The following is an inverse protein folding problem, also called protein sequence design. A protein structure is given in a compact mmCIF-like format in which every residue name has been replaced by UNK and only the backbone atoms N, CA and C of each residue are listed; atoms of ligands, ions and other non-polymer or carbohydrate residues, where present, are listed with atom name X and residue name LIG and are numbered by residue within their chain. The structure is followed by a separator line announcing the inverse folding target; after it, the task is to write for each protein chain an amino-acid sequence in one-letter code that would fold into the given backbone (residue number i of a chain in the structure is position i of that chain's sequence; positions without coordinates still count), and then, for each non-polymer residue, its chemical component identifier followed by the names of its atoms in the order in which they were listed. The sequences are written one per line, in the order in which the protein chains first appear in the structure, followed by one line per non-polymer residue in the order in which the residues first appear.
data_IF_902174625951
#
_entry.id   IF_902174625951
#
_cell.length_a   1.000
_cell.length_b   1.000
_cell.length_c   1.000
_cell.angle_alpha   90.00
_cell.angle_beta   90.00
_cell.angle_gamma   90.00
#
_symmetry.space_group_name_H-M   'P 1'
#
loop_
_entity.id
_entity.type
_entity.pdbx_description
1 polymer ?
#
# COMPACT_ATOMS: atom_id res chain seq x y z
N UNK A 1 5.26 3.61 8.29
CA UNK A 1 4.92 2.96 7.89
C UNK A 1 4.30 2.67 6.89
N UNK A 2 4.29 2.07 5.43
CA UNK A 2 3.39 1.98 4.72
C UNK A 2 2.46 0.58 4.37
N UNK A 3 1.58 0.59 4.14
CA UNK A 3 0.74 -0.79 3.64
C UNK A 3 0.42 -0.83 2.34
N UNK A 4 1.24 -2.54 1.62
CA UNK A 4 1.31 -2.36 0.43
C UNK A 4 0.42 -3.81 -0.03
N UNK A 5 0.04 -3.06 -1.21
CA UNK A 5 -1.02 -4.55 -1.63
C UNK A 5 -0.69 -4.68 -3.32
N UNK A 6 -0.32 -6.02 -3.67
CA UNK A 6 -0.39 -6.22 -5.13
C UNK A 6 -0.92 -6.89 -4.96
N UNK A 7 -1.06 -7.26 -6.80
CA UNK A 7 -2.04 -8.65 -7.44
C UNK A 7 -1.61 -9.52 -6.98
N UNK A 8 -0.18 -10.29 -6.43
CA UNK A 8 0.45 -11.48 -6.34
C UNK A 8 0.59 -11.56 -4.47
N UNK A 9 0.41 -10.46 -3.80
CA UNK A 9 0.78 -10.59 -2.68
C UNK A 9 0.86 -8.95 -2.14
N UNK A 10 -0.01 -9.64 -0.25
CA UNK A 10 0.64 -8.07 0.00
C UNK A 10 1.83 -8.13 1.42
N UNK A 11 2.13 -7.00 1.31
CA UNK A 11 3.56 -6.87 2.41
C UNK A 11 2.60 -6.21 3.75
N UNK A 12 3.22 -7.43 4.38
CA UNK A 12 2.37 -6.88 5.70
C UNK A 12 2.86 -6.06 6.58
N UNK A 13 4.36 -5.88 6.30
CA UNK A 13 4.75 -5.05 6.94
C UNK A 13 6.33 -4.79 6.15
N UNK A 14 6.73 -3.93 5.65
CA UNK A 14 8.11 -3.66 5.27
C UNK A 14 9.25 -3.11 6.46
N UNK A 15 9.27 -4.32 6.89
CA UNK A 15 10.21 -3.99 8.33
C UNK A 15 11.36 -5.37 7.79
N UNK A 16 12.97 -4.17 7.52
CA UNK A 16 13.97 -4.86 7.69
C UNK A 16 14.12 -5.57 9.15
N UNK A 17 14.11 -7.13 8.69
CA UNK A 17 15.07 -7.84 10.09
C UNK A 17 16.19 -8.31 9.60
N UNK A 18 16.99 -7.73 10.56
CA UNK A 18 18.28 -8.15 10.77
C UNK A 18 18.66 -9.32 10.97
N UNK A 19 19.25 -10.17 9.65
CA UNK A 19 19.66 -11.56 9.56
C UNK A 19 20.50 -12.17 10.01
N UNK A 20 21.54 -11.40 11.01
CA UNK A 20 22.25 -11.57 12.07
C UNK A 20 21.53 -12.18 13.15
N UNK A 21 19.86 -12.39 13.33
CA UNK A 21 19.25 -13.07 14.21
C UNK A 21 18.95 -14.88 14.11
N UNK A 22 20.05 -15.58 14.25
CA UNK A 22 19.94 -16.64 13.73
C UNK A 22 18.79 -17.47 13.62
N UNK A 23 18.16 -16.73 14.62
CA UNK A 23 16.65 -17.67 14.58
C UNK A 23 15.36 -17.38 13.75
N UNK A 24 15.62 -16.49 12.64
CA UNK A 24 14.73 -15.83 12.16
C UNK A 24 13.62 -16.61 11.60
N UNK A 25 14.10 -17.69 10.84
CA UNK A 25 13.64 -18.59 10.19
C UNK A 25 12.20 -19.63 11.06
N UNK A 26 12.79 -19.84 12.14
CA UNK A 26 12.49 -20.63 13.45
C UNK A 26 11.13 -19.40 13.59
N UNK A 27 11.71 -18.43 14.10
CA UNK A 27 10.89 -17.69 15.07
C UNK A 27 9.93 -17.61 14.38
N UNK A 28 9.72 -16.93 12.67
CA UNK A 28 8.86 -16.76 11.77
C UNK A 28 8.11 -18.08 11.25
N UNK A 29 8.35 -19.47 11.35
CA UNK A 29 7.74 -20.46 11.07
C UNK A 29 6.84 -20.53 12.46
N UNK A 30 7.52 -20.51 13.71
CA UNK A 30 6.56 -20.38 14.83
C UNK A 30 5.49 -19.15 15.06
N UNK A 31 5.76 -18.14 14.17
CA UNK A 31 4.61 -17.21 14.01
C UNK A 31 3.49 -17.96 13.37
N UNK A 32 3.56 -18.14 11.78
CA UNK A 32 2.79 -18.62 11.51
C UNK A 32 2.27 -20.13 11.75
N UNK A 33 2.94 -20.98 12.33
CA UNK A 33 2.22 -22.15 12.86
C UNK A 33 1.18 -21.07 14.36
N UNK A 34 1.53 -20.16 14.67
CA UNK A 34 0.60 -19.74 15.69
C UNK A 34 -0.60 -19.31 15.20
N UNK A 35 -0.63 -18.49 14.05
CA UNK A 35 -1.63 -18.17 13.09
C UNK A 35 -2.31 -19.40 12.71
N UNK A 36 -1.67 -20.33 12.24
CA UNK A 36 -2.68 -21.65 11.78
C UNK A 36 -3.21 -21.86 12.96
N UNK A 37 -2.33 -22.29 13.85
CA UNK A 37 -3.28 -22.98 14.97
C UNK A 37 -4.49 -22.05 15.50
N UNK A 38 -4.14 -20.99 15.42
CA UNK A 38 -5.87 -20.05 15.28
C UNK A 38 -6.87 -20.41 15.04
N UNK A 39 -6.22 -20.26 13.22
CA UNK A 39 -7.53 -20.70 12.57
C UNK A 39 -8.09 -21.97 12.68
N UNK A 40 -7.40 -23.23 12.61
CA UNK A 40 -7.47 -24.90 12.97
C UNK A 40 -8.52 -24.72 14.36
N UNK A 41 -9.02 -23.49 15.25
CA UNK A 41 -9.61 -23.54 16.19
C UNK A 41 -10.82 -22.96 15.54
N UNK A 42 -11.21 -22.27 14.34
CA UNK A 42 -12.48 -21.82 13.71
C UNK A 42 -12.83 -22.44 12.73
N UNK A 43 -11.35 -23.49 11.94
CA UNK A 43 -11.64 -23.95 10.78
C UNK A 43 -10.92 -25.59 10.69
N UNK A 44 -11.63 -26.34 11.76
CA UNK A 44 -10.77 -27.73 12.08
C UNK A 44 -10.45 -28.25 10.76
N UNK A 45 -9.38 -28.70 10.86
CA UNK A 45 -8.57 -29.46 9.73
C UNK A 45 -7.39 -28.69 9.04
N UNK A 46 -7.20 -27.03 9.16
CA UNK A 46 -6.13 -26.19 8.70
C UNK A 46 -4.90 -26.57 9.21
N UNK A 47 -4.01 -26.80 7.86
CA UNK A 47 -2.39 -27.60 8.45
C UNK A 47 -1.73 -26.70 7.70
N UNK A 48 -0.35 -26.59 7.43
CA UNK A 48 0.89 -26.80 6.41
C UNK A 48 0.60 -27.68 5.55
N UNK A 49 0.16 -27.31 4.19
CA UNK A 49 0.16 -28.40 2.90
C UNK A 49 1.67 -28.33 2.26
N UNK A 50 2.91 -27.00 2.54
CA UNK A 50 3.79 -27.02 1.55
C UNK A 50 4.75 -26.20 2.33
N UNK A 51 5.90 -26.53 2.40
CA UNK A 51 7.07 -25.70 2.96
C UNK A 51 8.03 -25.94 2.47
N UNK A 52 8.93 -24.41 1.89
CA UNK A 52 10.11 -25.04 1.37
C UNK A 52 10.98 -23.56 2.44
N UNK A 53 11.88 -24.07 2.60
CA UNK A 53 13.31 -23.06 3.41
C UNK A 53 14.41 -23.01 2.83
N UNK A 54 14.68 -23.56 1.64
CA UNK A 54 16.06 -23.95 0.78
C UNK A 54 16.03 -22.46 -0.73
N UNK A 55 14.55 -22.34 -0.36
CA UNK A 55 14.61 -21.20 -1.94
C UNK A 55 14.47 -19.67 -1.25
N UNK A 56 14.97 -18.69 -2.05
CA UNK A 56 14.38 -17.47 -1.84
C UNK A 56 13.72 -16.94 -2.62
N UNK A 57 11.95 -16.13 -2.70
CA UNK A 57 11.31 -16.37 -1.13
C UNK A 57 11.31 -17.84 -0.80
N UNK A 58 11.76 -17.60 0.62
CA UNK A 58 11.05 -19.10 1.46
C UNK A 58 9.10 -19.11 1.24
N UNK A 59 8.97 -20.07 1.44
CA UNK A 59 7.72 -20.46 1.83
C UNK A 59 6.82 -21.26 2.76
N UNK A 60 5.61 -20.65 3.63
CA UNK A 60 5.07 -22.02 4.17
C UNK A 60 3.41 -21.41 3.73
N UNK A 61 3.00 -23.02 2.81
CA UNK A 61 1.47 -22.96 2.91
C UNK A 61 0.71 -23.21 3.56
N UNK A 62 -0.70 -22.47 4.32
CA UNK A 62 -1.18 -23.16 4.71
C UNK A 62 -2.70 -23.64 4.06
N UNK A 63 -3.35 -24.42 4.43
CA UNK A 63 -4.40 -25.47 3.71
C UNK A 63 -6.01 -24.84 4.75
N UNK A 64 -6.53 -24.18 4.55
CA UNK A 64 -7.58 -23.46 5.54
C UNK A 64 -9.05 -24.27 5.40
N UNK A 65 -9.26 -25.24 6.09
CA UNK A 65 -10.41 -26.45 5.69
C UNK A 65 -11.58 -25.49 6.43
N UNK A 66 -12.44 -25.25 5.43
CA UNK A 66 -13.47 -24.73 4.98
C UNK A 66 -14.89 -25.17 5.04
N UNK A 67 -14.58 -27.09 4.53
CA UNK A 67 -15.84 -27.37 4.30
C UNK A 67 -16.62 -27.58 5.25
N UNK A 68 -16.76 -27.55 6.34
CA UNK A 68 -17.69 -27.40 7.42
C UNK A 68 -18.35 -26.38 8.15
N UNK A 69 -17.93 -25.34 7.00
CA UNK A 69 -18.47 -23.79 7.03
C UNK A 69 -19.84 -23.59 6.41
N UNK A 70 -20.87 -22.68 7.35
CA UNK A 70 -22.29 -22.58 6.60
C UNK A 70 -22.16 -20.87 6.00
N UNK A 71 -21.25 -20.33 5.68
CA UNK A 71 -21.23 -19.36 5.02
C UNK A 71 -21.23 -20.21 3.75
N UNK A 72 -22.22 -20.12 2.71
CA UNK A 72 -22.72 -20.51 1.41
C UNK A 72 -21.45 -20.61 0.33
N UNK A 73 -20.54 -19.54 0.21
CA UNK A 73 -19.51 -19.50 -0.75
C UNK A 73 -18.08 -20.31 0.02
N UNK A 74 -17.60 -20.68 1.08
CA UNK A 74 -16.40 -20.88 1.46
C UNK A 74 -16.41 -22.16 1.37
N UNK A 75 -17.50 -23.07 1.72
CA UNK A 75 -17.46 -24.47 1.96
C UNK A 75 -17.16 -24.93 0.40
N UNK A 76 -17.58 -23.94 -0.82
CA UNK A 76 -17.21 -24.04 -2.49
C UNK A 76 -16.07 -23.94 -2.87
N UNK A 77 -14.83 -24.18 -1.88
CA UNK A 77 -13.35 -23.32 -2.22
C UNK A 77 -12.67 -24.35 -1.34
N UNK A 78 -11.50 -24.93 -2.31
CA UNK A 78 -10.55 -24.69 -1.25
C UNK A 78 -9.28 -24.09 -1.47
N UNK A 79 -9.09 -23.76 -0.18
CA UNK A 79 -8.32 -22.47 0.07
C UNK A 79 -6.91 -22.07 0.47
N UNK A 80 -6.13 -21.97 0.30
CA UNK A 80 -4.67 -22.06 0.71
C UNK A 80 -4.09 -20.48 1.26
N UNK A 81 -3.45 -20.32 1.59
CA UNK A 81 -2.73 -18.85 2.24
C UNK A 81 -0.85 -19.43 2.18
N UNK A 82 -0.61 -18.45 1.35
CA UNK A 82 0.94 -18.87 1.10
C UNK A 82 1.70 -17.70 2.35
N UNK A 83 2.88 -17.61 3.02
CA UNK A 83 3.28 -17.01 3.21
C UNK A 83 4.70 -17.03 2.93
N UNK A 84 5.56 -16.09 3.19
CA UNK A 84 6.60 -15.87 2.11
C UNK A 84 7.88 -14.89 2.93
N UNK A 85 8.75 -15.22 3.24
CA UNK A 85 10.01 -14.63 3.77
C UNK A 85 11.28 -14.84 2.69
N UNK A 86 11.56 -13.35 2.74
CA UNK A 86 12.31 -13.32 1.20
C UNK A 86 13.94 -12.31 2.09
N UNK A 87 15.12 -12.90 1.42
CA UNK A 87 16.55 -12.40 2.26
C UNK A 87 17.00 -11.55 1.06
N UNK A 88 17.40 -10.36 2.15
CA UNK A 88 18.21 -9.24 1.30
C UNK A 88 19.69 -9.39 1.77
N UNK A 89 20.51 -10.83 1.23
CA UNK A 89 22.16 -10.71 1.67
C UNK A 89 23.41 -9.51 1.71
N UNK A 90 23.00 -8.73 0.72
CA UNK A 90 23.37 -7.32 0.62
C UNK A 90 23.34 -6.24 1.64
N UNK A 91 22.28 -6.64 2.62
CA UNK A 91 21.79 -5.60 3.46
C UNK A 91 21.91 -6.32 4.64
N UNK A 92 22.21 -7.78 4.54
CA UNK A 92 21.51 -8.97 6.29
C UNK A 92 20.55 -8.13 6.98
N UNK A 93 19.26 -8.08 5.58
CA UNK A 93 17.90 -8.38 6.15
C UNK A 93 16.92 -9.08 5.41
N UNK A 94 15.55 -9.14 6.04
CA UNK A 94 14.46 -10.48 5.86
C UNK A 94 13.23 -9.07 5.04
N UNK A 95 12.29 -9.48 4.59
CA UNK A 95 11.25 -9.42 4.92
C UNK A 95 10.23 -9.96 4.53
N UNK A 96 9.02 -9.89 5.47
CA UNK A 96 7.72 -11.12 5.41
C UNK A 96 6.86 -10.28 4.39
N UNK A 97 6.17 -11.53 3.60
CA UNK A 97 5.11 -11.35 2.84
C UNK A 97 4.50 -11.95 2.84
N UNK A 98 2.81 -11.88 2.37
CA UNK A 98 1.73 -12.53 2.85
C UNK A 98 0.90 -13.05 1.11
N UNK A 99 1.41 -13.59 0.43
CA UNK A 99 0.42 -13.70 -0.70
C UNK A 99 -0.72 -13.96 -0.43
N UNK A 100 -1.48 -13.59 -1.66
CA UNK A 100 -2.55 -13.19 -1.86
C UNK A 100 -3.57 -14.90 -1.82
N UNK A 101 -4.43 -15.22 -0.85
CA UNK A 101 -5.37 -16.46 -0.82
C UNK A 101 -5.82 -17.06 -2.06
N UNK A 102 -5.24 -18.18 -2.21
CA UNK A 102 -5.33 -18.82 -3.81
C UNK A 102 -6.61 -19.38 -3.14
N UNK A 103 -7.63 -19.44 -3.91
CA UNK A 103 -9.05 -20.09 -3.48
C UNK A 103 -9.32 -20.71 -5.34
N UNK A 104 -9.45 -22.07 -5.03
CA UNK A 104 -10.08 -23.33 -6.01
C UNK A 104 -11.68 -23.53 -5.59
N UNK A 105 -12.00 -23.48 -7.05
CA UNK A 105 -13.53 -24.53 -6.80
C UNK A 105 -13.41 -25.82 -6.24
N UNK A 106 -14.42 -26.42 -5.51
CA UNK A 106 -15.02 -27.59 -5.27
C UNK A 106 -15.54 -27.87 -6.38
N UNK A 107 -15.60 -29.63 -5.62
CA UNK A 107 -14.62 -30.43 -6.87
C UNK A 107 -13.49 -30.09 -7.63
N UNK A 108 -12.39 -30.57 -7.35
CA UNK A 108 -11.21 -30.78 -8.70
C UNK A 108 -10.49 -31.90 -8.28
N UNK A 109 -10.48 -32.55 -9.59
CA UNK A 109 -9.21 -34.11 -9.99
C UNK A 109 -8.24 -33.19 -8.97
N UNK A 110 -7.05 -34.42 -7.93
CA UNK A 110 -5.99 -33.92 -7.61
C UNK A 110 -5.33 -33.47 -8.12
N UNK A 111 -4.72 -33.76 -9.78
CA UNK A 111 -3.84 -33.20 -10.48
C UNK A 111 -3.96 -32.58 -11.02
N UNK A 112 -5.06 -31.91 -11.38
CA UNK A 112 -5.59 -30.51 -11.66
C UNK A 112 -5.90 -29.57 -10.36
N UNK A 113 -6.64 -29.73 -9.45
CA UNK A 113 -5.75 -29.19 -7.32
C UNK A 113 -4.45 -28.63 -7.72
N UNK A 114 -3.30 -29.90 -7.95
CA UNK A 114 -1.65 -29.54 -7.31
C UNK A 114 -1.64 -28.80 -8.53
N UNK A 115 -1.98 -28.97 -9.66
CA UNK A 115 -1.69 -28.09 -10.57
C UNK A 115 -1.48 -26.94 -10.60
N UNK A 116 -3.03 -26.26 -10.48
CA UNK A 116 -3.29 -24.69 -10.51
C UNK A 116 -2.98 -23.81 -8.88
N UNK A 117 -2.56 -24.61 -8.24
CA UNK A 117 -1.98 -24.41 -6.90
C UNK A 117 -0.59 -23.94 -7.20
N UNK A 118 0.41 -25.29 -8.01
CA UNK A 118 1.40 -24.96 -7.97
C UNK A 118 1.69 -23.53 -9.08
N UNK A 119 0.77 -23.05 -10.11
CA UNK A 119 0.83 -22.34 -11.10
C UNK A 119 0.67 -21.02 -10.09
N UNK A 120 -0.10 -21.00 -9.47
CA UNK A 120 -0.87 -19.53 -8.49
C UNK A 120 0.33 -19.48 -7.93
N UNK A 121 1.10 -20.61 -7.23
CA UNK A 121 2.10 -19.99 -6.05
C UNK A 121 3.17 -19.73 -6.58
N UNK A 122 3.67 -20.28 -7.34
CA UNK A 122 4.86 -20.01 -8.44
C UNK A 122 5.07 -18.74 -9.22
N UNK A 123 3.44 -18.06 -9.21
CA UNK A 123 3.26 -16.48 -10.21
C UNK A 123 3.73 -15.71 -8.77
N UNK A 124 3.06 -15.72 -7.48
CA UNK A 124 3.32 -15.04 -6.41
C UNK A 124 4.95 -15.31 -6.11
N UNK A 125 5.67 -16.18 -5.55
CA UNK A 125 7.11 -16.31 -5.64
C UNK A 125 7.98 -15.74 -6.36
N UNK A 126 7.48 -15.86 -8.21
CA UNK A 126 8.06 -14.73 -8.86
C UNK A 126 8.06 -13.54 -8.83
N UNK A 127 7.08 -12.93 -8.32
CA UNK A 127 6.84 -11.30 -7.95
C UNK A 127 7.66 -10.85 -6.93
N UNK A 128 7.29 -11.82 -5.58
CA UNK A 128 8.31 -11.64 -4.65
C UNK A 128 9.41 -11.56 -5.05
N UNK A 129 9.76 -12.12 -5.60
CA UNK A 129 11.24 -12.44 -6.45
C UNK A 129 12.04 -11.38 -6.65
N UNK A 130 11.39 -10.58 -7.19
CA UNK A 130 11.60 -9.03 -8.01
C UNK A 130 11.78 -7.80 -7.16
N UNK A 131 11.30 -7.64 -5.93
CA UNK A 131 11.38 -6.95 -4.59
C UNK A 131 13.06 -6.56 -4.83
N UNK A 132 13.72 -5.60 -4.82
CA UNK A 132 14.83 -5.40 -4.80
C UNK A 132 15.20 -4.20 -3.91
N UNK A 133 16.76 -3.95 -3.07
CA UNK A 133 17.02 -3.00 -2.24
C UNK A 133 17.82 -2.40 -3.46
N UNK A 134 17.31 -0.68 -3.70
CA UNK A 134 17.94 -0.01 -4.55
C UNK A 134 18.12 1.31 -3.31
N UNK A 135 19.25 1.70 -3.05
CA UNK A 135 19.77 2.86 -2.21
C UNK A 135 18.84 4.41 -2.94
N UNK A 136 18.22 5.06 -1.91
CA UNK A 136 17.72 6.50 -2.14
C UNK A 136 18.30 7.08 -2.60
N UNK A 137 18.19 7.67 -3.77
CA UNK A 137 16.82 8.25 -4.15
C UNK A 137 16.78 6.56 -6.15
N UNK A 138 15.84 6.36 -5.63
CA UNK A 138 15.17 5.45 -6.87
C UNK A 138 15.38 6.08 -8.28
N UNK A 139 15.75 5.56 -9.00
CA UNK A 139 16.01 6.01 -10.25
C UNK A 139 15.57 5.17 -11.63
N UNK A 140 15.25 3.64 -11.34
CA UNK A 140 14.59 2.61 -11.87
C UNK A 140 13.53 2.95 -11.55
N UNK A 141 12.30 2.34 -12.90
CA UNK A 141 11.02 2.02 -12.75
C UNK A 141 10.91 1.20 -11.72
N UNK A 142 9.92 1.19 -11.08
CA UNK A 142 8.97 0.60 -10.32
C UNK A 142 8.03 1.15 -8.95
N UNK A 143 7.91 0.47 -7.64
CA UNK A 143 6.97 1.11 -6.56
C UNK A 143 8.26 1.24 -5.69
N UNK A 144 8.36 2.65 -4.98
CA UNK A 144 8.99 2.81 -4.06
C UNK A 144 8.13 2.08 -2.86
N UNK A 145 9.20 1.27 -1.71
CA UNK A 145 8.93 0.87 -0.77
C UNK A 145 9.47 1.32 0.51
N UNK A 146 8.96 1.17 1.61
CA UNK A 146 9.76 1.49 2.63
C UNK A 146 11.34 1.05 2.88
N UNK A 147 12.32 1.29 4.01
CA UNK A 147 13.42 1.09 4.03
C UNK A 147 14.49 0.86 2.45
N UNK A 148 13.86 1.41 1.47
CA UNK A 148 14.88 1.86 0.11
C UNK A 148 14.78 0.57 -0.36
N UNK A 149 13.65 -0.27 -0.42
CA UNK A 149 12.87 -1.46 -0.83
C UNK A 149 12.14 -0.74 -2.49
N UNK A 150 11.89 -1.60 -3.30
CA UNK A 150 11.61 -1.18 -4.90
C UNK A 150 10.76 -2.46 -5.31
N UNK A 151 9.91 -2.85 -5.68
CA UNK A 151 9.16 -3.63 -6.49
C UNK A 151 8.98 -3.05 -8.20
N UNK A 152 9.51 -3.75 -9.31
CA UNK A 152 8.73 -3.72 -10.26
C UNK A 152 8.46 -5.32 -10.79
N UNK A 153 6.99 -4.78 -11.07
CA UNK A 153 6.25 -6.22 -11.62
C UNK A 153 6.65 -6.69 -13.18
N UNK A 154 7.40 -5.94 -14.07
CA UNK A 154 8.07 -5.36 -14.93
C UNK A 154 6.48 -5.52 -16.40
N UNK A 155 5.16 -5.64 -15.41
CA UNK A 155 4.47 -5.30 -16.24
C UNK A 155 3.26 -4.37 -15.25
N UNK A 156 2.51 -3.48 -16.10
CA UNK A 156 1.40 -3.00 -15.24
C UNK A 156 0.26 -4.03 -14.11
N UNK A 157 0.25 -3.48 -13.20
CA UNK A 157 -0.55 -4.00 -11.91
C UNK A 157 -1.75 -3.21 -12.39
N UNK A 158 -2.92 -4.26 -12.02
CA UNK A 158 -4.61 -4.05 -12.50
C UNK A 158 -4.87 -2.59 -12.15
N UNK A 159 -4.54 -2.11 -10.39
CA UNK A 159 -4.96 -0.77 -10.32
C UNK A 159 -3.49 -0.47 -9.04
N UNK A 160 -3.34 0.55 -9.42
CA UNK A 160 -2.53 1.55 -8.55
C UNK A 160 -2.62 2.73 -7.63
N UNK A 161 -2.99 2.17 -6.57
CA UNK A 161 -3.14 3.03 -5.30
C UNK A 161 -2.46 3.29 -4.36
N UNK A 162 -1.68 5.00 -3.92
CA UNK A 162 -0.84 5.61 -3.35
C UNK A 162 -1.61 6.29 -2.07
N UNK A 163 -1.75 5.56 -1.03
CA UNK A 163 -2.10 7.00 0.30
C UNK A 163 -0.93 7.66 1.16
N UNK A 164 -0.30 8.55 0.93
CA UNK A 164 0.85 9.19 2.00
C UNK A 164 0.26 10.14 2.67
N UNK A 165 0.61 9.72 3.99
CA UNK A 165 -0.12 11.14 5.04
C UNK A 165 0.84 11.38 5.82
N UNK A 166 1.55 12.66 5.17
CA UNK A 166 2.19 12.88 6.50
C UNK A 166 1.43 13.74 7.79
N UNK A 167 1.91 13.73 8.21
CA UNK A 167 1.48 14.79 9.87
C UNK A 167 2.86 15.39 10.25
N UNK A 168 2.45 16.69 11.19
CA UNK A 168 3.24 17.50 11.76
C UNK A 168 3.73 16.58 13.06
N UNK A 169 4.83 16.91 13.48
CA UNK A 169 5.20 16.19 15.23
C UNK A 169 6.11 16.96 16.03
N UNK A 170 5.55 17.26 17.11
CA UNK A 170 6.06 18.06 17.79
C UNK A 170 6.77 16.98 19.33
N UNK A 171 8.02 16.62 19.77
CA UNK A 171 8.16 15.61 20.36
C UNK A 171 8.21 14.46 20.15
N UNK A 172 6.91 13.80 21.12
CA UNK A 172 6.23 12.48 20.33
C UNK A 172 5.29 12.27 19.90
N UNK A 173 4.41 13.32 19.95
CA UNK A 173 2.98 13.69 19.59
C UNK A 173 2.51 14.20 18.36
N UNK A 174 1.82 13.59 17.18
CA UNK A 174 0.97 14.43 15.82
C UNK A 174 0.75 15.63 16.68
N UNK A 175 0.91 16.23 15.87
CA UNK A 175 -0.27 17.84 15.64
C UNK A 175 -1.38 17.82 14.92
N UNK A 176 -2.06 19.16 14.97
CA UNK A 176 -3.34 19.50 14.05
C UNK A 176 -2.79 18.85 12.32
N UNK A 177 -1.67 19.72 12.02
CA UNK A 177 -1.12 20.02 10.53
C UNK A 177 -1.21 18.06 10.05
N UNK A 178 -1.66 18.38 8.90
CA UNK A 178 -2.03 16.82 8.31
C UNK A 178 -1.85 16.97 6.81
N UNK A 179 -1.05 16.31 6.01
CA UNK A 179 -1.27 16.17 4.29
C UNK A 179 -1.38 15.04 4.30
N UNK A 180 -2.58 14.93 2.87
CA UNK A 180 -2.65 13.31 2.42
C UNK A 180 -2.72 13.72 0.95
N UNK A 181 -1.64 12.72 0.70
CA UNK A 181 -1.49 12.37 -0.85
C UNK A 181 -1.90 11.27 -1.56
N UNK A 182 -3.04 11.21 -2.14
CA UNK A 182 -3.68 10.19 -3.02
C UNK A 182 -3.29 10.10 -4.42
N UNK A 183 -2.63 9.03 -4.83
CA UNK A 183 -2.20 9.07 -6.09
C UNK A 183 -3.12 7.74 -6.95
N UNK A 184 -4.17 7.83 -7.82
CA UNK A 184 -4.56 6.51 -7.89
C UNK A 184 -4.19 6.48 -9.63
N UNK A 185 -3.99 5.36 -10.07
CA UNK A 185 -3.65 4.89 -11.66
C UNK A 185 -5.03 5.03 -12.42
N UNK A 186 -5.93 5.40 -13.24
CA UNK A 186 -7.26 5.11 -13.49
C UNK A 186 -6.58 4.51 -14.66
N UNK A 187 -7.47 3.26 -15.20
CA UNK A 187 -7.39 2.40 -16.84
C UNK A 187 -7.93 3.35 -17.96
N UNK A 188 -8.10 3.13 -18.91
CA UNK A 188 -8.29 4.12 -19.78
C UNK A 188 -10.53 3.78 -19.98
N UNK A 189 -11.34 2.83 -19.12
CA UNK A 189 -12.30 2.50 -19.73
C UNK A 189 -13.13 3.22 -17.96
N UNK A 190 -11.84 3.63 -17.23
CA UNK A 190 -12.87 4.38 -15.85
C UNK A 190 -12.65 5.93 -15.98
N UNK A 191 -13.28 6.54 -16.87
CA UNK A 191 -13.88 7.68 -17.29
C UNK A 191 -14.88 8.24 -16.12
N UNK A 192 -15.24 7.50 -15.57
CA UNK A 192 -16.56 7.81 -14.68
C UNK A 192 -16.07 7.90 -13.33
N UNK A 193 -15.16 7.37 -13.32
CA UNK A 193 -14.10 7.72 -11.50
C UNK A 193 -13.56 8.55 -11.38
N UNK A 194 -13.01 9.21 -12.54
CA UNK A 194 -12.53 10.26 -13.04
C UNK A 194 -13.36 11.72 -12.12
N UNK A 195 -13.81 11.54 -13.50
CA UNK A 195 -15.11 12.78 -13.14
C UNK A 195 -15.79 12.45 -11.93
N UNK A 196 -16.20 11.63 -11.25
CA UNK A 196 -16.71 11.72 -10.28
C UNK A 196 -15.68 12.05 -8.96
N UNK A 197 -14.33 11.68 -9.14
CA UNK A 197 -13.53 12.28 -8.16
C UNK A 197 -13.07 13.94 -8.15
N UNK A 198 -13.02 14.56 -9.60
CA UNK A 198 -12.93 16.02 -9.83
C UNK A 198 -14.35 16.61 -9.95
N UNK A 199 -15.69 16.22 -9.48
CA UNK A 199 -16.73 16.70 -9.36
C UNK A 199 -16.82 17.40 -7.72
N UNK A 200 -16.13 16.42 -7.32
CA UNK A 200 -16.03 16.95 -5.72
C UNK A 200 -15.28 18.33 -5.69
N UNK A 201 -14.21 18.24 -6.51
CA UNK A 201 -13.77 19.47 -6.37
C UNK A 201 -14.29 20.55 -7.29
N UNK A 202 -15.33 20.49 -8.47
CA UNK A 202 -16.36 21.33 -8.89
C UNK A 202 -16.59 22.17 -7.95
N UNK A 203 -17.76 21.27 -6.83
CA UNK A 203 -17.88 22.12 -5.57
C UNK A 203 -17.41 23.17 -4.85
N UNK A 204 -16.02 22.98 -4.53
CA UNK A 204 -15.05 23.66 -3.98
C UNK A 204 -14.72 25.22 -4.79
N UNK A 205 -15.20 25.06 -5.89
CA UNK A 205 -14.95 26.45 -6.81
C UNK A 205 -15.91 27.20 -6.72
N UNK A 206 -17.22 26.87 -6.45
CA UNK A 206 -18.70 27.78 -5.97
C UNK A 206 -18.43 28.32 -4.45
N UNK A 207 -17.18 28.25 -3.07
CA UNK A 207 -17.21 28.54 -2.11
C UNK A 207 -15.92 28.77 -1.91
N UNK A 208 -15.07 28.83 -3.20
CA UNK A 208 -13.38 29.10 -2.66
C UNK A 208 -12.88 29.47 -3.87
N UNK A 209 -12.10 30.33 -3.40
CA UNK A 209 -10.74 31.18 -4.59
C UNK A 209 -10.03 29.98 -4.92
N UNK A 210 -9.64 29.95 -5.91
CA UNK A 210 -8.34 29.07 -6.25
C UNK A 210 -7.25 29.55 -7.27
N UNK A 211 -6.25 29.36 -6.75
CA UNK A 211 -4.92 29.27 -7.50
C UNK A 211 -4.46 28.08 -8.06
N UNK A 212 -3.70 28.34 -9.37
CA UNK A 212 -3.15 27.69 -10.00
C UNK A 212 -1.82 27.02 -9.66
N UNK A 213 -1.40 25.85 -9.51
CA UNK A 213 -0.46 25.78 -8.66
C UNK A 213 0.07 24.23 -9.55
N UNK A 214 1.50 23.87 -9.89
CA UNK A 214 2.12 22.68 -10.41
C UNK A 214 2.81 22.21 -9.75
N UNK A 215 2.46 20.94 -9.18
CA UNK A 215 2.76 19.71 -8.28
C UNK A 215 3.46 18.25 -9.18
N UNK A 216 5.09 18.12 -8.75
CA UNK A 216 5.51 17.02 -9.41
C UNK A 216 5.00 17.60 -10.91
N UNK A 217 4.95 18.64 -11.60
CA UNK A 217 5.23 18.46 -13.01
C UNK A 217 3.99 18.57 -13.34
N UNK A 218 2.95 18.49 -12.93
CA UNK A 218 1.24 18.27 -13.20
C UNK A 218 0.78 19.63 -12.66
N UNK A 219 -0.39 20.17 -13.58
CA UNK A 219 -0.51 21.67 -13.23
C UNK A 219 -1.63 21.07 -12.58
N UNK A 220 -2.67 21.98 -11.61
CA UNK A 220 -3.62 21.68 -10.47
C UNK A 220 -4.05 23.25 -10.48
N UNK A 221 -5.42 22.97 -9.35
CA UNK A 221 -5.72 24.21 -8.71
C UNK A 221 -6.05 23.76 -7.18
N UNK A 222 -5.32 24.83 -6.43
CA UNK A 222 -5.47 24.77 -5.39
C UNK A 222 -6.58 25.63 -4.52
N UNK A 223 -7.45 25.05 -3.82
CA UNK A 223 -8.23 25.80 -3.07
C UNK A 223 -7.57 25.55 -1.59
N UNK A 224 -7.93 26.55 -0.73
CA UNK A 224 -7.68 27.31 0.50
C UNK A 224 -9.27 27.43 1.51
N UNK A 225 -9.42 26.96 2.60
CA UNK A 225 -10.78 27.59 3.27
C UNK A 225 -10.03 29.04 3.74
N UNK A 226 -11.33 29.37 3.70
CA UNK A 226 -11.00 30.76 4.60
C UNK A 226 -10.91 31.17 5.75
N UNK A 227 -9.80 32.54 5.54
CA UNK A 227 -9.63 32.68 7.31
C UNK A 227 -10.81 33.16 8.08
N UNK A 228 -11.43 33.53 7.51
CA UNK A 228 -12.29 34.06 8.79
C UNK A 228 -13.07 32.92 9.73
N UNK A 229 -13.01 31.63 8.57
CA UNK A 229 -13.64 30.70 9.68
C UNK A 229 -12.92 29.69 10.72
N UNK A 230 -11.88 29.87 10.24
CA UNK A 230 -10.62 29.55 11.05
C UNK A 230 -9.20 30.14 11.24
N UNK A 231 -8.80 31.05 11.96
CA UNK A 231 -8.02 32.02 11.94
C UNK A 231 -6.46 31.49 11.61
N UNK A 232 -6.23 30.16 12.62
CA UNK A 232 -5.02 29.45 12.43
C UNK A 232 -4.74 28.30 12.43
N UNK A 233 -6.08 27.83 11.44
CA UNK A 233 -5.82 26.18 10.18
C UNK A 233 -6.37 26.85 9.23
N UNK A 234 -5.85 26.20 8.12
CA UNK A 234 -5.99 26.20 6.66
C UNK A 234 -6.39 24.96 6.60
N UNK A 235 -7.88 24.54 5.73
CA UNK A 235 -7.97 23.68 5.11
C UNK A 235 -7.77 23.52 3.54
N UNK A 236 -6.80 23.04 3.09
CA UNK A 236 -6.78 22.74 1.77
C UNK A 236 -6.85 22.19 0.72
N UNK A 237 -7.41 21.60 -0.48
CA UNK A 237 -7.37 20.61 -1.78
C UNK A 237 -6.91 20.71 -2.62
N UNK A 238 -5.56 20.56 -3.47
CA UNK A 238 -5.51 20.70 -4.54
C UNK A 238 -5.97 19.68 -5.73
N UNK A 239 -6.14 19.71 -6.81
CA UNK A 239 -6.61 18.71 -7.68
C UNK A 239 -5.84 19.25 -9.51
N UNK A 240 -5.65 18.16 -9.99
CA UNK A 240 -5.14 18.00 -11.45
C UNK A 240 -5.85 18.18 -12.08
N UNK A 241 -5.23 19.21 -13.21
CA UNK A 241 -5.79 19.47 -14.55
C UNK A 241 -5.53 18.69 -15.70
N UNK A 242 -4.44 17.78 -15.42
CA UNK A 242 -3.70 16.89 -16.52
C UNK A 242 -3.77 15.13 -16.10
N UNK A 243 -4.69 15.08 -15.61
CA UNK A 243 -4.82 13.33 -15.64
C UNK A 243 -5.51 12.50 -16.66
N UNK A 244 -4.21 11.80 -17.37
CA UNK A 244 -4.49 10.79 -18.44
C UNK A 244 -4.78 9.29 -18.20
N UNK A 245 -6.41 9.12 -18.35
CA UNK A 245 -6.61 7.62 -18.32
C UNK A 245 -5.51 6.75 -19.31
N UNK A 246 -5.21 5.67 -18.65
CA UNK A 246 -4.45 4.60 -18.83
C UNK A 246 -2.92 4.83 -19.00
N UNK A 247 -2.44 5.95 -18.48
CA UNK A 247 -1.25 6.84 -18.28
C UNK A 247 -0.81 6.36 -16.97
N UNK A 248 0.28 5.65 -16.63
CA UNK A 248 0.77 5.58 -15.26
C UNK A 248 2.18 6.99 -14.86
N UNK A 249 2.29 7.35 -15.80
CA UNK A 249 2.90 8.81 -15.72
C UNK A 249 2.40 9.96 -15.38
N UNK A 250 0.93 9.90 -15.57
CA UNK A 250 0.02 11.08 -15.11
C UNK A 250 -1.06 10.84 -14.31
N UNK A 251 -1.14 10.34 -13.35
CA UNK A 251 -1.91 9.58 -12.31
C UNK A 251 -3.18 10.56 -11.79
N UNK A 252 -4.03 10.29 -11.31
CA UNK A 252 -5.06 11.29 -11.01
C UNK A 252 -4.33 11.50 -9.16
N UNK A 253 -3.96 12.68 -9.31
CA UNK A 253 -2.69 13.22 -7.83
C UNK A 253 -3.40 14.02 -7.21
N UNK A 254 -4.13 13.71 -6.22
CA UNK A 254 -5.29 14.75 -5.34
C UNK A 254 -4.27 14.92 -3.98
N UNK A 255 -3.82 16.12 -3.14
CA UNK A 255 -3.64 16.47 -2.42
C UNK A 255 -4.46 16.91 -1.51
N UNK A 256 -4.82 16.97 -0.28
CA UNK A 256 -5.87 17.73 0.47
C UNK A 256 -5.03 17.62 1.86
N UNK A 257 -5.20 18.23 2.84
CA UNK A 257 -4.56 18.89 4.13
C UNK A 257 -5.27 19.52 5.04
N UNK A 258 -4.40 20.09 6.13
CA UNK A 258 -4.72 20.55 7.38
C UNK A 258 -3.43 21.41 7.29
N UNK A 259 -2.94 22.64 7.86
CA UNK A 259 -2.01 23.61 8.61
C UNK A 259 -2.33 24.26 9.41
N UNK A 260 -1.90 24.27 10.54
CA UNK A 260 -2.28 24.68 11.68
C UNK A 260 -1.09 25.56 12.12
N UNK A 261 -1.24 26.52 12.30
CA UNK A 261 0.14 27.93 12.96
C UNK A 261 0.50 27.95 14.28
N UNK A 262 -0.27 27.05 15.00
CA UNK A 262 -0.01 26.66 15.99
C UNK A 262 1.14 25.69 16.44
N UNK A 263 1.26 24.80 15.34
CA UNK A 263 1.85 23.57 15.50
C UNK A 263 3.74 24.28 15.03
N UNK A 264 3.73 25.63 13.93
CA UNK A 264 4.65 26.20 13.97
C UNK A 264 5.64 26.65 15.61
N UNK A 265 7.20 26.43 15.45
CA UNK A 265 7.92 26.93 16.38
C UNK A 265 7.56 28.64 16.78
N UNK A 266 7.42 29.03 18.55
CA UNK A 266 6.42 30.18 18.57
C UNK A 266 7.66 31.49 17.76
N UNK A 267 8.18 31.26 17.01
CA UNK A 267 8.90 32.90 16.60
C UNK A 267 8.27 32.81 14.95
N UNK A 268 7.72 31.78 14.62
CA UNK A 268 6.84 31.79 12.93
C UNK A 268 5.36 31.68 13.09
N UNK A 269 4.90 31.50 14.62
CA UNK A 269 3.13 31.35 14.52
C UNK A 269 2.68 32.51 13.98
N UNK A 270 2.86 33.76 14.20
CA UNK A 270 2.11 34.94 13.65
C UNK A 270 2.65 35.40 12.64
N UNK A 271 3.96 34.92 11.71
CA UNK A 271 4.67 35.40 10.94
C UNK A 271 3.98 34.73 9.41
N UNK A 272 4.34 33.53 9.78
CA UNK A 272 4.07 32.35 7.97
C UNK A 272 2.16 32.14 8.38
N UNK A 273 1.66 33.00 7.36
CA UNK A 273 0.13 32.08 7.44
C UNK A 273 0.20 30.76 6.54
N UNK A 274 -0.72 30.24 6.92
CA UNK A 274 -0.51 28.89 6.44
C UNK A 274 -0.96 28.60 5.36
N UNK A 275 -1.58 29.85 4.42
CA UNK A 275 -1.54 29.49 2.83
C UNK A 275 -0.51 29.71 2.42
N UNK A 276 0.82 30.49 2.73
CA UNK A 276 2.27 31.05 2.55
C UNK A 276 2.83 29.31 2.40
N UNK A 277 2.26 28.48 4.13
CA UNK A 277 3.16 27.40 4.44
C UNK A 277 2.54 26.27 2.99
N UNK A 278 1.22 25.98 2.98
CA UNK A 278 0.56 25.26 1.95
C UNK A 278 1.69 25.30 0.46
N UNK A 279 1.20 26.77 0.25
CA UNK A 279 2.58 26.81 -1.04
C UNK A 279 4.03 26.41 -1.21
N UNK A 280 4.42 26.73 -0.18
CA UNK A 280 6.10 26.25 -0.03
C UNK A 280 5.92 24.55 -0.03
N UNK A 281 4.95 24.02 0.71
CA UNK A 281 5.37 22.43 0.75
C UNK A 281 4.68 21.68 -0.69
N UNK A 282 3.71 22.64 -1.75
CA UNK A 282 3.31 22.09 -2.55
C UNK A 282 4.07 22.14 -4.12
#
# INVERSE_FOLDING_TARGET
SGDYSFENFDIEIVTALKAERPTIEKDWANYINGKIAMDGKYNVGSRIVHKSMDSNPRVILEYSNTEKKPDIDMSSLYRFHPYYLKSFPERKEWILITGRTIEIPRPQPADKLDRELQNQMSAQMRDVAKIAYHKYPHYEQGYCLNDEYQYYPGRLEKRDDYTIIWRGTTGSADTHSRITLNLESLNKDEQSVLDRRISKGKLLRTFFSSTTVVVGGVKGELYVSHAKLNPTAREFQWLPSGTELGNRLKPLIMIDGRIDTHDFPAEYRDKISGEEMILWIL
#
